data_IF_795138675533
#
_entry.id   IF_795138675533
#
_cell.length_a   1.000
_cell.length_b   1.000
_cell.length_c   1.000
_cell.angle_alpha   90.00
_cell.angle_beta   90.00
_cell.angle_gamma   90.00
#
_symmetry.space_group_name_H-M   'P 1'
#
loop_
_entity.id
_entity.type
_entity.pdbx_description
1 polymer ?
#
# COMPACT_ATOMS: atom_id res chain seq x y z
N UNK A 1 -19.75 -16.45 4.17
CA UNK A 1 -19.58 -15.57 2.77
C UNK A 1 -18.41 -15.69 1.99
N UNK A 2 -17.30 -16.27 2.21
CA UNK A 2 -16.39 -16.74 1.66
C UNK A 2 -16.72 -18.03 0.79
N UNK A 3 -17.33 -19.27 1.73
CA UNK A 3 -18.31 -20.66 1.07
C UNK A 3 -19.06 -20.87 -0.42
N UNK A 4 -19.27 -19.08 -1.03
CA UNK A 4 -20.32 -19.16 -2.03
C UNK A 4 -19.11 -18.15 -3.23
N UNK A 5 -18.15 -18.28 -2.92
CA UNK A 5 -16.78 -18.16 -3.81
C UNK A 5 -17.24 -18.36 -5.52
N UNK A 6 -17.96 -19.26 -6.01
CA UNK A 6 -17.54 -20.00 -7.44
C UNK A 6 -18.93 -19.16 -7.80
N UNK A 7 -19.47 -18.32 -7.38
CA UNK A 7 -20.59 -17.48 -8.48
C UNK A 7 -20.27 -15.97 -8.21
N UNK A 8 -19.46 -15.89 -7.76
CA UNK A 8 -19.45 -14.11 -7.03
C UNK A 8 -18.40 -13.82 -8.38
N UNK A 9 -19.70 -12.72 -8.71
CA UNK A 9 -18.88 -11.90 -10.17
C UNK A 9 -17.48 -11.05 -9.54
N UNK A 10 -16.81 -10.56 -10.93
CA UNK A 10 -15.51 -10.33 -10.73
C UNK A 10 -15.14 -9.18 -10.33
N UNK A 11 -16.43 -8.13 -10.25
CA UNK A 11 -16.09 -7.20 -9.20
C UNK A 11 -16.24 -7.13 -7.37
N UNK A 12 -17.20 -8.64 -6.93
CA UNK A 12 -17.45 -9.26 -5.67
C UNK A 12 -15.76 -9.39 -5.45
N UNK A 13 -15.28 -10.23 -6.17
CA UNK A 13 -14.17 -11.33 -6.17
C UNK A 13 -13.13 -10.14 -5.97
N UNK A 14 -12.89 -8.86 -6.49
CA UNK A 14 -11.81 -7.75 -7.04
C UNK A 14 -11.96 -7.27 -5.08
N UNK A 15 -13.50 -6.84 -4.46
CA UNK A 15 -13.27 -6.45 -3.23
C UNK A 15 -12.53 -7.19 -2.36
N UNK A 16 -13.33 -8.53 -2.24
CA UNK A 16 -12.98 -9.80 -1.16
C UNK A 16 -11.27 -9.41 -1.25
N UNK A 17 -10.64 -9.42 -2.79
CA UNK A 17 -9.20 -9.84 -1.86
C UNK A 17 -8.65 -8.61 -2.05
N UNK A 18 -8.95 -7.69 -2.49
CA UNK A 18 -8.70 -6.27 -1.75
C UNK A 18 -8.50 -6.07 -0.37
N UNK A 19 -10.03 -6.39 0.07
CA UNK A 19 -10.54 -6.50 2.11
C UNK A 19 -9.52 -7.36 1.89
N UNK A 20 -8.90 -8.95 1.70
CA UNK A 20 -8.22 -9.37 2.59
C UNK A 20 -6.73 -8.88 2.86
N UNK A 21 -6.29 -7.51 1.69
CA UNK A 21 -5.03 -7.19 1.89
C UNK A 21 -4.81 -5.81 2.70
N UNK A 22 -6.06 -5.11 2.98
CA UNK A 22 -6.17 -3.51 4.02
C UNK A 22 -6.55 -4.73 5.39
N UNK A 23 -6.85 -5.72 5.00
CA UNK A 23 -6.47 -6.33 6.87
C UNK A 23 -5.25 -7.01 6.66
N UNK A 24 -4.39 -7.01 6.16
CA UNK A 24 -3.22 -7.01 6.38
C UNK A 24 -2.13 -6.12 6.44
N UNK A 25 -2.45 -5.35 5.56
CA UNK A 25 -2.06 -3.87 6.12
C UNK A 25 -2.22 -3.51 7.28
N UNK A 26 -3.31 -3.32 8.03
CA UNK A 26 -3.56 -3.08 8.80
C UNK A 26 -3.02 -3.84 10.38
N UNK A 27 -2.30 -5.03 9.60
CA UNK A 27 -1.68 -4.99 11.32
C UNK A 27 -0.14 -4.66 11.70
N UNK A 28 -0.05 -4.31 12.55
CA UNK A 28 1.40 -3.50 13.36
C UNK A 28 1.96 -4.41 14.19
N UNK A 29 3.16 -4.53 13.84
CA UNK A 29 3.99 -5.34 14.77
C UNK A 29 3.60 -4.65 16.35
N UNK A 30 4.28 -5.26 17.46
CA UNK A 30 4.32 -4.80 18.53
C UNK A 30 5.77 -3.28 18.79
N UNK A 31 5.77 -2.30 18.99
CA UNK A 31 6.90 -1.34 19.47
C UNK A 31 7.32 -0.56 18.14
N UNK A 32 6.33 -0.37 17.17
CA UNK A 32 6.68 -0.16 16.01
C UNK A 32 5.86 1.01 15.42
N UNK A 33 5.06 2.28 15.79
CA UNK A 33 4.69 3.10 15.89
C UNK A 33 5.39 3.39 14.73
N UNK A 34 4.16 3.70 13.39
CA UNK A 34 3.90 4.86 12.68
C UNK A 34 3.57 5.98 12.64
N UNK A 35 4.38 6.99 12.20
CA UNK A 35 3.76 8.53 11.74
C UNK A 35 2.81 8.88 11.26
N UNK A 36 2.53 9.79 11.32
CA UNK A 36 1.10 10.17 10.58
C UNK A 36 1.29 10.50 8.89
N UNK A 37 2.20 10.74 8.92
CA UNK A 37 2.33 10.67 7.10
C UNK A 37 2.84 9.28 7.14
N UNK A 38 3.55 8.29 7.15
CA UNK A 38 3.65 7.38 6.68
C UNK A 38 2.12 6.06 6.87
N UNK A 39 1.55 6.63 8.01
CA UNK A 39 0.27 5.82 8.26
C UNK A 39 -0.69 6.35 6.78
N UNK A 40 -0.75 7.67 6.53
CA UNK A 40 -1.47 8.14 5.22
C UNK A 40 -1.25 7.34 3.90
N UNK A 41 0.41 7.41 3.67
CA UNK A 41 0.84 7.01 2.61
C UNK A 41 0.63 5.29 2.91
N UNK A 42 0.94 4.67 3.29
CA UNK A 42 0.30 3.16 3.67
C UNK A 42 -1.12 3.07 3.25
N UNK A 43 -1.85 3.45 3.79
CA UNK A 43 -3.32 3.48 3.75
C UNK A 43 -3.82 3.68 2.13
N UNK A 44 -3.40 5.12 1.58
CA UNK A 44 -3.20 5.58 0.28
C UNK A 44 -3.18 4.48 -0.42
N UNK A 45 -1.69 3.53 -0.40
CA UNK A 45 -1.76 2.84 -1.12
C UNK A 45 -2.50 1.13 -1.26
N UNK A 46 -3.21 1.02 0.05
CA UNK A 46 -4.43 0.27 0.14
C UNK A 46 -5.36 0.80 -0.60
N UNK A 47 -6.09 1.81 -0.35
CA UNK A 47 -7.22 1.90 -0.68
C UNK A 47 -7.25 2.20 -2.36
N UNK A 48 -6.22 2.65 -3.07
CA UNK A 48 -5.79 2.64 -4.30
C UNK A 48 -5.56 2.10 -5.24
N UNK A 49 -5.53 0.89 -4.61
CA UNK A 49 -5.16 -0.78 -5.84
C UNK A 49 -3.83 -0.94 -5.69
N UNK A 50 -3.02 -0.01 -4.90
CA UNK A 50 -1.16 -0.68 -5.38
C UNK A 50 -0.78 -1.87 -4.92
N UNK A 51 -1.94 -2.36 -4.08
CA UNK A 51 -1.75 -3.45 -3.45
C UNK A 51 -2.21 -4.88 -3.87
N UNK A 52 -3.01 -4.71 -5.27
CA UNK A 52 -3.70 -5.53 -5.82
C UNK A 52 -3.18 -6.66 -6.38
N UNK A 53 -1.62 -6.58 -7.08
CA UNK A 53 -0.62 -7.34 -8.12
C UNK A 53 0.00 -8.21 -6.71
N UNK A 54 0.17 -7.93 -5.73
CA UNK A 54 0.83 -8.56 -4.44
C UNK A 54 -0.01 -9.56 -3.40
N UNK A 55 0.63 -10.88 -3.47
CA UNK A 55 0.27 -11.80 -2.74
C UNK A 55 -0.46 -11.10 -1.09
N UNK A 56 -1.18 -11.68 -0.45
CA UNK A 56 -2.05 -11.52 1.09
C UNK A 56 -0.72 -11.43 2.06
N UNK A 57 0.49 -12.78 1.60
CA UNK A 57 1.55 -12.73 2.25
C UNK A 57 2.53 -11.89 2.90
N UNK A 58 2.53 -11.17 1.55
CA UNK A 58 4.05 -10.24 1.50
C UNK A 58 3.34 -8.90 1.54
N UNK A 59 1.95 -8.61 1.64
CA UNK A 59 1.57 -7.16 2.26
C UNK A 59 2.87 -6.78 3.39
N UNK A 60 2.60 -7.35 4.15
CA UNK A 60 3.53 -6.70 5.24
C UNK A 60 4.78 -6.63 5.27
N UNK A 61 5.59 -7.30 4.11
CA UNK A 61 6.80 -6.82 3.48
C UNK A 61 6.92 -5.74 2.53
N UNK A 62 5.96 -5.83 1.40
CA UNK A 62 5.94 -4.69 0.81
C UNK A 62 5.77 -3.17 1.46
N UNK A 63 4.53 -3.26 2.82
CA UNK A 63 4.66 -2.08 3.43
C UNK A 63 5.88 -1.45 4.45
N UNK A 64 7.01 -2.70 4.67
CA UNK A 64 8.53 -2.16 5.61
C UNK A 64 9.07 -1.29 4.39
N UNK A 65 8.98 -2.23 3.39
CA UNK A 65 10.04 -1.56 2.16
C UNK A 65 9.69 -0.79 1.61
N UNK A 66 8.26 -0.34 1.50
CA UNK A 66 7.88 0.58 1.27
C UNK A 66 7.69 1.95 1.87
N UNK A 67 7.72 1.48 3.73
CA UNK A 67 7.89 3.24 4.58
C UNK A 67 9.38 3.11 4.95
N UNK A 68 10.68 2.24 4.32
CA UNK A 68 11.78 2.20 4.45
C UNK A 68 12.53 2.75 3.34
N UNK A 69 11.66 3.01 2.28
CA UNK A 69 12.21 3.29 0.81
C UNK A 69 11.98 4.86 1.01
N UNK A 70 10.09 5.42 1.27
CA UNK A 70 9.74 6.76 1.46
C UNK A 70 10.63 7.29 2.30
N UNK A 71 10.94 6.71 3.78
CA UNK A 71 12.13 7.46 4.76
C UNK A 71 13.13 8.00 4.18
N UNK A 72 13.59 7.60 2.99
CA UNK A 72 14.98 8.12 2.43
C UNK A 72 14.53 9.03 0.60
N UNK A 73 13.50 8.22 0.12
CA UNK A 73 13.26 8.80 -1.13
C UNK A 73 12.55 9.64 -1.56
N UNK A 74 11.55 9.55 0.12
CA UNK A 74 9.96 10.53 -0.40
C UNK A 74 9.95 11.31 0.44
N UNK A 75 10.95 11.65 1.45
CA UNK A 75 11.05 12.52 2.41
C UNK A 75 10.29 13.90 2.36
N UNK A 76 10.72 14.34 0.95
CA UNK A 76 9.62 15.54 0.88
C UNK A 76 8.47 15.66 0.84
N UNK A 77 8.03 13.96 0.25
CA UNK A 77 5.86 13.80 0.64
C UNK A 77 5.61 14.15 1.49
N UNK A 78 6.22 12.77 2.32
CA UNK A 78 6.41 13.19 3.84
C UNK A 78 6.16 14.20 4.77
N UNK A 79 7.08 15.08 4.55
CA UNK A 79 7.10 16.68 5.35
C UNK A 79 6.03 17.25 4.65
N UNK A 80 5.79 17.16 3.30
CA UNK A 80 4.26 17.83 2.93
C UNK A 80 2.82 17.61 3.40
N UNK A 81 2.95 16.16 3.29
CA UNK A 81 1.92 15.42 4.18
C UNK A 81 1.62 15.80 5.64
N UNK A 82 2.40 15.93 6.16
CA UNK A 82 2.41 16.06 7.57
C UNK A 82 2.50 18.02 7.69
N UNK A 83 3.09 18.69 7.21
CA UNK A 83 2.81 20.17 7.05
C UNK A 83 1.24 20.82 6.54
N UNK A 84 1.01 19.92 5.32
CA UNK A 84 -0.63 20.85 4.59
C UNK A 84 -1.64 19.69 5.37
N UNK A 85 -1.38 18.86 6.02
CA UNK A 85 -2.44 17.60 6.83
C UNK A 85 -3.52 17.54 5.64
N UNK A 86 -3.32 17.43 4.55
CA UNK A 86 -4.09 17.67 3.07
C UNK A 86 -3.60 16.97 2.48
N UNK A 87 -4.02 16.32 1.52
CA UNK A 87 -4.13 15.68 -0.05
C UNK A 87 -4.55 16.43 -0.90
N UNK A 88 -3.49 17.47 -1.64
CA UNK A 88 -4.08 18.07 -2.41
C UNK A 88 -3.71 17.44 -3.54
N UNK A 89 -4.45 17.58 -5.14
CA UNK A 89 -4.00 17.02 -6.48
C UNK A 89 -2.67 17.10 -6.57
N UNK A 90 -1.73 17.71 -5.96
CA UNK A 90 -0.08 18.06 -6.19
C UNK A 90 0.05 16.72 -5.29
N UNK A 91 0.59 16.64 -4.47
CA UNK A 91 0.35 15.83 -3.20
C UNK A 91 0.04 14.22 -3.95
N UNK A 92 -0.82 14.38 -4.31
CA UNK A 92 -1.50 12.78 -4.73
C UNK A 92 -1.02 12.11 -6.09
N UNK A 93 -0.52 13.67 -6.57
CA UNK A 93 -0.14 13.05 -8.11
C UNK A 93 1.58 12.83 -8.34
N UNK A 94 2.19 13.09 -6.82
CA UNK A 94 3.71 12.96 -6.61
C UNK A 94 3.83 11.82 -5.73
N UNK A 95 2.45 11.33 -4.82
CA UNK A 95 2.66 10.14 -4.56
C UNK A 95 2.12 8.56 -5.13
N UNK A 96 0.81 8.76 -6.32
CA UNK A 96 1.05 8.40 -7.78
C UNK A 96 2.23 8.28 -7.94
N UNK A 97 2.87 8.69 -8.74
CA UNK A 97 4.13 8.51 -9.22
C UNK A 97 5.14 7.71 -8.51
N UNK A 98 5.29 7.89 -7.14
CA UNK A 98 6.32 7.30 -6.35
C UNK A 98 5.69 6.10 -6.22
N UNK A 99 4.92 5.70 -5.80
CA UNK A 99 4.09 4.39 -5.68
C UNK A 99 4.32 3.55 -6.62
N UNK A 100 3.45 4.36 -7.79
CA UNK A 100 3.23 3.26 -9.04
C UNK A 100 5.31 2.53 -9.58
N UNK A 101 5.96 3.59 -9.09
CA UNK A 101 7.82 3.39 -9.46
C UNK A 101 7.84 2.15 -8.88
N UNK A 102 7.49 2.56 -7.24
CA UNK A 102 7.76 1.56 -5.90
C UNK A 102 7.15 0.16 -6.21
N UNK A 103 6.21 -0.02 -6.23
CA UNK A 103 5.24 -1.04 -6.60
C UNK A 103 5.15 -1.85 -8.03
N UNK A 104 5.86 -1.04 -8.85
CA UNK A 104 6.44 -1.93 -10.34
C UNK A 104 7.66 -2.60 -9.51
N UNK A 105 8.60 -2.01 -9.30
CA UNK A 105 10.09 -2.21 -8.68
C UNK A 105 9.87 -3.42 -8.11
N UNK A 106 8.96 -2.93 -6.75
CA UNK A 106 9.12 -4.73 -5.70
C UNK A 106 8.24 -5.27 -6.75
N UNK A 107 6.65 -6.00 -7.42
CA UNK A 107 6.66 -7.05 -8.36
C UNK A 107 7.67 -7.33 -8.93
N UNK A 108 8.48 -6.80 -10.07
CA UNK A 108 9.26 -7.04 -10.46
C UNK A 108 10.56 -8.47 -10.22
N UNK A 109 11.39 -7.09 -8.69
CA UNK A 109 12.01 -8.32 -7.86
C UNK A 109 11.41 -9.71 -7.37
N UNK A 110 10.17 -9.19 -6.78
CA UNK A 110 9.63 -10.42 -6.20
C UNK A 110 9.27 -11.33 -6.98
N UNK A 111 8.96 -11.47 -8.60
CA UNK A 111 8.28 -12.16 -9.85
C UNK A 111 9.86 -12.98 -10.04
N UNK A 112 11.21 -12.52 -9.79
CA UNK A 112 12.40 -13.24 -10.33
C UNK A 112 12.92 -13.78 -8.60
N UNK A 113 12.29 -13.62 -7.74
CA UNK A 113 12.75 -14.62 -6.42
C UNK A 113 11.75 -15.94 -6.22
N UNK A 114 10.32 -15.65 -7.21
CA UNK A 114 9.79 -17.14 -6.76
C UNK A 114 9.95 -17.60 -7.50
#
# INVERSE_FOLDING_TARGET
FAQFASDLDPATQKLLARGARLTQLLKQPQYSPLTMEEQVLSIYAGTHGYLDEIEVADVSDYEQRLLDDARVNAKPILDSIREQQKLDDKIEAEMNKYLEKFTKGYVSAHKKAA
#
